data_IF_578262042550
#
_entry.id   IF_578262042550
#
_cell.length_a   1.000
_cell.length_b   1.000
_cell.length_c   1.000
_cell.angle_alpha   90.00
_cell.angle_beta   90.00
_cell.angle_gamma   90.00
#
_symmetry.space_group_name_H-M   'P 1'
#
loop_
_entity.id
_entity.type
_entity.pdbx_description
1 polymer ?
#
# COMPACT_ATOMS: atom_id res chain seq x y z
N UNK A 1 5.34 -11.95 12.08
CA UNK A 1 5.62 -10.56 11.91
C UNK A 1 3.85 -10.47 10.63
N UNK A 2 3.35 -9.71 10.88
CA UNK A 2 2.48 -9.07 10.35
C UNK A 2 2.55 -7.85 9.75
N UNK A 3 2.33 -7.80 7.80
CA UNK A 3 3.00 -6.27 6.91
C UNK A 3 1.82 -5.83 7.07
N UNK A 4 1.36 -4.05 6.71
CA UNK A 4 0.59 -4.08 6.14
C UNK A 4 -0.17 -4.67 5.17
N UNK A 5 -1.28 -4.33 4.82
CA UNK A 5 -1.94 -5.61 3.88
C UNK A 5 -1.71 -6.97 3.91
N UNK A 6 -1.21 -7.19 4.90
CA UNK A 6 -1.46 -8.73 5.04
C UNK A 6 -2.61 -9.41 5.31
N UNK A 7 -2.77 -10.99 4.41
CA UNK A 7 -4.04 -11.46 4.33
C UNK A 7 -3.74 -12.57 5.27
N UNK A 8 -4.23 -13.36 6.08
CA UNK A 8 -4.25 -14.50 6.79
C UNK A 8 -5.87 -15.03 6.76
N UNK A 9 -5.60 -16.60 6.94
CA UNK A 9 -6.32 -17.43 7.00
C UNK A 9 -6.97 -17.94 8.19
N UNK A 10 -8.29 -18.26 8.51
CA UNK A 10 -8.48 -19.33 9.76
C UNK A 10 -8.99 -20.33 8.90
N UNK A 11 -8.95 -21.48 8.56
CA UNK A 11 -9.92 -22.89 8.31
C UNK A 11 -10.74 -23.32 8.78
N UNK A 12 -12.01 -23.50 8.28
CA UNK A 12 -13.24 -23.67 9.21
C UNK A 12 -13.54 -22.85 10.08
N UNK A 13 -13.26 -21.93 9.66
CA UNK A 13 -14.19 -20.15 10.63
C UNK A 13 -15.45 -19.58 9.92
N UNK A 14 -15.30 -19.90 8.64
CA UNK A 14 -16.17 -18.91 7.84
C UNK A 14 -17.55 -19.48 8.05
N UNK A 15 -18.40 -19.14 6.90
CA UNK A 15 -19.75 -19.32 6.79
C UNK A 15 -19.92 -21.29 6.58
N UNK A 16 -21.35 -21.37 7.26
CA UNK A 16 -21.63 -23.21 6.89
C UNK A 16 -21.93 -22.89 5.54
N UNK A 17 -21.47 -24.26 4.76
CA UNK A 17 -22.47 -24.44 3.64
C UNK A 17 -23.39 -24.96 3.41
N UNK A 18 -24.50 -24.74 2.71
CA UNK A 18 -26.01 -25.09 2.42
C UNK A 18 -26.03 -26.85 2.44
N UNK A 19 -24.74 -27.64 1.55
CA UNK A 19 -24.98 -28.90 1.14
C UNK A 19 -23.95 -29.67 1.85
N UNK A 20 -23.07 -29.36 2.34
CA UNK A 20 -21.79 -30.14 2.95
C UNK A 20 -21.64 -30.09 4.56
N UNK A 21 -22.35 -29.42 5.22
CA UNK A 21 -22.44 -28.78 6.31
C UNK A 21 -20.98 -28.42 7.27
N UNK A 22 -19.72 -28.35 6.42
CA UNK A 22 -18.89 -28.03 6.53
C UNK A 22 -18.63 -26.00 6.19
N UNK A 23 -17.72 -25.32 7.15
CA UNK A 23 -17.80 -23.98 7.34
C UNK A 23 -16.53 -23.76 6.31
N UNK A 24 -16.52 -22.94 5.35
CA UNK A 24 -15.48 -22.06 4.96
C UNK A 24 -14.45 -21.70 5.64
N UNK A 25 -13.74 -20.97 5.15
CA UNK A 25 -12.36 -19.71 5.54
C UNK A 25 -12.76 -18.73 5.57
N UNK A 26 -12.20 -18.47 7.08
CA UNK A 26 -12.41 -16.74 7.35
C UNK A 26 -10.97 -16.14 7.41
N UNK A 27 -11.00 -15.14 5.89
CA UNK A 27 -9.70 -13.96 6.01
C UNK A 27 -9.81 -12.85 6.09
N UNK A 28 -8.56 -12.69 7.06
CA UNK A 28 -8.46 -11.55 8.09
C UNK A 28 -7.18 -11.10 7.01
N UNK A 29 -8.40 -9.22 6.70
CA UNK A 29 -7.00 -8.27 6.37
C UNK A 29 -6.52 -7.63 7.43
N UNK A 30 -5.30 -7.53 7.61
CA UNK A 30 -4.58 -6.67 8.80
C UNK A 30 -4.76 -4.85 7.85
N UNK A 31 -4.87 -3.34 8.81
CA UNK A 31 -4.48 -2.27 8.92
C UNK A 31 -3.73 -2.39 9.79
N UNK A 32 -2.35 -1.92 9.55
CA UNK A 32 -1.55 -1.56 10.38
C UNK A 32 -1.34 0.35 10.47
N UNK A 33 -2.02 0.66 11.90
CA UNK A 33 -1.67 1.89 11.95
C UNK A 33 -1.22 2.05 12.92
N UNK A 34 0.08 3.13 12.00
CA UNK A 34 1.50 3.66 12.36
C UNK A 34 1.29 4.93 13.69
N UNK A 35 1.74 4.64 14.46
CA UNK A 35 1.87 6.07 15.74
C UNK A 35 2.20 7.08 15.07
N UNK A 36 0.92 8.59 15.45
CA UNK A 36 1.66 9.98 15.17
C UNK A 36 3.42 10.33 15.52
N UNK A 37 3.79 10.93 14.95
CA UNK A 37 4.75 11.41 14.97
C UNK A 37 5.03 12.22 16.69
N UNK A 38 3.84 12.77 16.92
CA UNK A 38 3.93 13.27 18.28
C UNK A 38 3.84 11.76 19.65
N UNK A 39 4.22 10.81 19.29
CA UNK A 39 3.87 9.56 19.86
C UNK A 39 4.95 8.45 20.00
N UNK A 40 6.17 9.41 19.64
CA UNK A 40 7.27 8.46 19.17
C UNK A 40 7.90 8.49 20.02
N UNK A 41 8.25 7.65 21.25
CA UNK A 41 9.50 7.70 22.74
C UNK A 41 10.42 6.60 22.21
N UNK A 42 11.31 6.87 22.82
CA UNK A 42 12.58 5.80 22.90
C UNK A 42 12.98 5.35 21.65
N UNK A 43 13.77 6.45 20.36
CA UNK A 43 13.78 5.83 19.54
C UNK A 43 14.70 5.40 19.52
N UNK A 44 15.99 5.50 20.60
CA UNK A 44 17.00 4.78 20.60
C UNK A 44 17.21 3.24 21.24
N UNK A 45 15.81 3.11 21.90
CA UNK A 45 15.55 1.78 22.16
C UNK A 45 15.20 1.28 20.67
N UNK A 46 14.30 1.65 19.80
CA UNK A 46 13.84 1.38 18.19
C UNK A 46 15.01 0.90 17.57
N UNK A 47 15.70 1.31 17.60
CA UNK A 47 17.51 1.10 16.95
C UNK A 47 17.84 -0.52 17.23
N UNK A 48 17.70 -0.60 18.28
CA UNK A 48 18.06 -1.82 19.40
C UNK A 48 17.49 -3.23 18.52
N UNK A 49 16.02 -3.04 18.92
CA UNK A 49 15.21 -3.84 18.53
C UNK A 49 15.13 -4.18 16.79
N UNK A 50 14.78 -3.02 16.35
CA UNK A 50 14.31 -3.26 14.68
C UNK A 50 15.63 -3.33 13.85
N UNK A 51 16.13 -4.42 12.73
CA UNK A 51 16.91 -4.78 12.09
C UNK A 51 17.29 -3.28 11.70
N UNK A 52 18.95 -3.81 11.24
CA UNK A 52 19.61 -2.32 11.18
C UNK A 52 19.86 -1.76 9.76
N UNK A 53 19.82 -0.43 10.15
CA UNK A 53 19.88 0.34 9.32
C UNK A 53 20.11 0.08 8.16
N UNK A 54 19.40 -0.21 6.85
CA UNK A 54 20.13 0.17 5.58
C UNK A 54 21.31 0.97 5.39
N UNK A 55 22.27 0.81 4.51
CA UNK A 55 23.00 1.42 4.26
C UNK A 55 22.75 2.86 2.93
N UNK A 56 23.01 4.32 3.60
CA UNK A 56 22.79 5.01 3.04
C UNK A 56 23.26 5.31 1.45
N UNK A 57 22.51 4.88 0.20
CA UNK A 57 23.75 5.52 -0.94
C UNK A 57 24.33 6.54 -0.94
N UNK A 58 25.47 6.78 -0.99
CA UNK A 58 26.25 7.61 -0.70
C UNK A 58 26.35 8.24 -2.74
N UNK A 59 25.73 9.06 -3.08
CA UNK A 59 25.89 9.46 -4.54
C UNK A 59 27.41 9.78 -4.44
N UNK A 60 28.16 9.83 -5.98
CA UNK A 60 29.10 10.27 -6.24
C UNK A 60 29.17 11.51 -5.98
N UNK A 61 30.67 11.84 -5.75
CA UNK A 61 31.20 13.41 -5.49
C UNK A 61 31.30 14.38 -6.57
N UNK A 62 30.72 13.52 -8.21
CA UNK A 62 30.40 14.46 -9.36
C UNK A 62 28.75 14.72 -9.13
N UNK A 63 27.80 14.11 -8.21
CA UNK A 63 27.09 14.15 -8.50
C UNK A 63 26.05 15.58 -8.15
N UNK A 64 25.35 16.41 -8.73
CA UNK A 64 24.42 17.39 -8.46
C UNK A 64 23.45 17.16 -7.08
N UNK A 65 24.02 17.28 -5.67
CA UNK A 65 23.28 17.01 -4.87
C UNK A 65 22.69 17.73 -4.42
N UNK A 66 21.31 18.12 -3.81
CA UNK A 66 20.45 19.34 -3.35
C UNK A 66 19.66 18.49 -2.10
N UNK A 67 19.31 19.13 -0.93
CA UNK A 67 18.74 19.23 0.22
C UNK A 67 17.14 19.62 0.50
N UNK A 68 16.04 18.04 0.27
CA UNK A 68 15.04 18.59 0.28
C UNK A 68 14.48 18.25 1.35
N UNK A 69 13.40 18.73 2.15
CA UNK A 69 12.03 18.28 2.79
C UNK A 69 11.39 17.59 2.08
N UNK A 70 10.79 16.61 2.84
CA UNK A 70 9.70 15.54 2.99
C UNK A 70 8.19 16.82 3.42
N UNK A 71 7.52 17.06 2.63
CA UNK A 71 6.09 18.05 2.50
C UNK A 71 5.06 16.56 2.19
N UNK A 72 3.99 17.16 2.81
CA UNK A 72 2.38 16.05 2.83
C UNK A 72 1.72 16.79 1.63
N UNK A 73 0.98 16.31 0.64
CA UNK A 73 0.24 16.76 -0.45
C UNK A 73 -0.65 17.85 0.56
N UNK A 74 -0.64 18.67 -0.45
CA UNK A 74 -1.64 20.22 -0.02
C UNK A 74 -3.00 20.07 -0.15
N UNK A 75 -3.24 18.81 -1.07
CA UNK A 75 -4.55 18.75 -1.83
C UNK A 75 -5.36 17.26 -1.71
N UNK A 76 -6.22 16.96 -2.18
CA UNK A 76 -6.84 15.87 -2.90
C UNK A 76 -6.21 15.45 -3.81
N UNK A 77 -6.18 16.39 -5.37
CA UNK A 77 -5.69 15.84 -6.17
C UNK A 77 -4.33 15.65 -6.32
N UNK A 78 -3.16 16.14 -5.98
CA UNK A 78 -1.90 15.94 -5.61
C UNK A 78 -1.47 14.88 -4.84
N UNK A 79 -2.97 14.35 -3.79
CA UNK A 79 -2.68 12.96 -2.95
C UNK A 79 -3.40 12.05 -4.26
N UNK A 80 -4.15 11.73 -4.60
CA UNK A 80 -4.57 11.16 -6.03
C UNK A 80 -3.58 10.64 -7.25
N UNK A 81 -2.92 11.68 -7.54
CA UNK A 81 -1.67 11.56 -7.91
C UNK A 81 -0.13 10.62 -7.28
N UNK A 82 0.09 11.07 -6.60
CA UNK A 82 1.14 10.53 -5.33
C UNK A 82 0.75 8.94 -5.37
N UNK A 83 -0.60 8.60 -5.25
CA UNK A 83 -0.85 7.31 -4.71
C UNK A 83 -0.92 6.54 -6.09
N UNK A 84 -0.97 7.32 -7.53
CA UNK A 84 -0.88 6.61 -8.45
C UNK A 84 -2.74 6.55 -8.78
N UNK A 85 -2.81 6.67 -10.22
CA UNK A 85 -4.14 6.53 -10.75
C UNK A 85 -5.01 5.09 -10.75
N UNK A 86 -4.54 4.76 -9.81
CA UNK A 86 -5.69 3.13 -8.86
C UNK A 86 -6.46 3.40 -8.19
N UNK A 87 -6.62 4.40 -7.49
CA UNK A 87 -7.53 4.58 -6.89
C UNK A 87 -9.56 5.81 -7.47
N UNK A 88 -8.87 6.30 -8.76
CA UNK A 88 -9.99 6.25 -9.47
C UNK A 88 -10.90 5.00 -10.09
N UNK A 89 -11.06 4.25 -9.35
CA UNK A 89 -11.65 3.10 -9.96
C UNK A 89 -12.36 2.23 -9.10
N UNK A 90 -12.41 2.50 -7.78
CA UNK A 90 -13.42 1.66 -6.61
C UNK A 90 -14.77 2.64 -6.15
N UNK A 91 -15.28 3.07 -7.37
CA UNK A 91 -16.30 2.95 -7.02
C UNK A 91 -17.57 3.30 -7.83
N UNK A 92 -17.33 2.01 -8.48
CA UNK A 92 -18.39 1.39 -9.73
C UNK A 92 -19.25 0.35 -8.93
N UNK A 93 -20.17 0.60 -7.89
CA UNK A 93 -21.21 0.00 -7.71
C UNK A 93 -22.30 -0.18 -9.17
N UNK A 94 -21.91 -0.24 -9.88
CA UNK A 94 -23.16 -0.63 -11.39
C UNK A 94 -22.19 -2.01 -12.57
N UNK A 95 -23.25 -2.68 -12.41
CA UNK A 95 -23.46 -4.19 -13.32
C UNK A 95 -22.60 -3.83 -14.95
N UNK A 96 -22.22 -3.49 -15.45
CA UNK A 96 -21.20 -3.17 -17.14
C UNK A 96 -19.83 -3.48 -17.27
N UNK A 97 -19.46 -4.27 -18.08
CA UNK A 97 -18.20 -4.94 -18.20
C UNK A 97 -17.43 -4.05 -19.25
N UNK A 98 -16.49 -3.55 -19.13
CA UNK A 98 -15.39 -2.22 -19.36
C UNK A 98 -14.99 -3.51 -20.73
N UNK A 99 -15.86 -3.29 -21.54
CA UNK A 99 -15.43 -3.74 -23.51
C UNK A 99 -14.54 -2.79 -24.00
N UNK A 100 -13.29 -2.52 -24.22
CA UNK A 100 -12.26 -1.85 -24.74
C UNK A 100 -11.21 -1.17 -24.23
N UNK A 101 -10.42 -2.03 -24.59
CA UNK A 101 -8.97 -1.95 -24.59
C UNK A 101 -8.10 -1.15 -25.79
N UNK A 102 -8.56 -0.25 -26.29
CA UNK A 102 -8.60 0.65 -27.40
C UNK A 102 -7.09 1.05 -27.61
N UNK A 103 -6.10 0.09 -27.61
CA UNK A 103 -4.53 0.22 -28.19
C UNK A 103 -4.19 1.24 -29.20
N UNK A 104 -4.22 1.92 -28.22
CA UNK A 104 -3.52 3.82 -28.61
C UNK A 104 -2.21 3.26 -29.52
N UNK A 105 -1.86 2.80 -31.32
CA UNK A 105 -0.75 2.39 -31.65
C UNK A 105 -0.33 4.48 -32.26
N UNK A 106 1.06 4.90 -31.84
CA UNK A 106 1.22 6.21 -32.48
C UNK A 106 1.57 5.76 -33.79
N UNK A 107 1.73 6.84 -34.77
CA UNK A 107 1.88 6.61 -36.29
C UNK A 107 3.13 8.05 -35.71
N UNK A 108 4.44 7.31 -36.64
CA UNK A 108 5.02 8.84 -36.97
C UNK A 108 5.17 9.28 -38.34
N UNK A 109 4.93 10.33 -38.77
CA UNK A 109 5.95 10.50 -39.58
C UNK A 109 5.98 12.57 -39.61
#
# INVERSE_FOLDING_TARGET
VIVPDAIKVLHGQGMPSFRHHDHGNLYIKFDVKFPKKEELQNLELLEQVLPPRSEKVVPPTDAMVEDFELEDPENEHDEARAHGAAAAGMDEDDDDVPGGAERVQCASQ
#
